data_IF_715263151265
#
_entry.id   IF_715263151265
#
_cell.length_a   1.000
_cell.length_b   1.000
_cell.length_c   1.000
_cell.angle_alpha   90.00
_cell.angle_beta   90.00
_cell.angle_gamma   90.00
#
_symmetry.space_group_name_H-M   'P 1'
#
loop_
_entity.id
_entity.type
_entity.pdbx_description
1 polymer ?
#
# COMPACT_ATOMS: atom_id res chain seq x y z
N UNK A 1 -11.87 10.11 19.12
CA UNK A 1 -11.89 10.71 17.76
C UNK A 1 -10.78 10.25 16.46
N UNK A 2 -11.14 9.82 15.27
CA UNK A 2 -11.01 9.30 14.66
C UNK A 2 -9.18 9.88 14.31
N UNK A 3 -7.97 9.39 14.13
CA UNK A 3 -7.07 10.38 13.57
C UNK A 3 -7.34 10.61 12.15
N UNK A 4 -7.16 12.17 11.87
CA UNK A 4 -7.06 12.83 11.01
C UNK A 4 -6.05 12.53 9.55
N UNK A 5 -5.45 11.50 9.86
CA UNK A 5 -4.20 10.95 9.02
C UNK A 5 -4.07 9.86 8.73
N UNK A 6 -3.51 9.51 7.54
CA UNK A 6 -3.18 8.19 7.20
C UNK A 6 -2.23 6.82 8.14
N UNK A 7 -2.54 6.00 8.46
CA UNK A 7 -1.59 5.42 9.25
C UNK A 7 -0.83 4.69 9.05
N UNK A 8 -0.36 4.60 7.65
CA UNK A 8 0.88 3.94 6.84
C UNK A 8 2.10 4.22 6.81
N UNK A 9 2.88 3.70 7.70
CA UNK A 9 4.01 4.18 8.12
C UNK A 9 4.96 5.44 7.19
N UNK A 10 5.74 6.13 7.54
CA UNK A 10 5.79 7.76 6.67
C UNK A 10 5.08 8.14 5.54
N UNK A 11 3.83 7.79 5.42
CA UNK A 11 2.14 8.66 5.25
C UNK A 11 2.13 10.10 5.72
N UNK A 12 2.53 11.15 5.10
CA UNK A 12 2.25 12.18 5.60
C UNK A 12 0.78 12.81 5.19
N UNK A 13 -0.18 12.25 4.71
CA UNK A 13 -1.33 12.39 4.17
C UNK A 13 -1.62 12.66 5.38
N UNK A 14 -2.79 13.59 5.41
CA UNK A 14 -3.64 14.01 6.65
C UNK A 14 -4.95 14.44 5.86
N UNK A 15 -6.19 14.73 6.62
CA UNK A 15 -7.44 15.37 5.97
C UNK A 15 -7.57 17.08 5.28
N UNK A 16 -6.77 17.10 6.01
CA UNK A 16 -6.32 18.59 4.89
C UNK A 16 -5.96 18.50 3.38
N UNK A 17 -5.19 17.11 2.86
CA UNK A 17 -4.96 17.19 1.81
C UNK A 17 -5.69 16.45 0.39
N UNK A 18 -6.83 16.80 1.06
CA UNK A 18 -7.98 16.42 -0.40
C UNK A 18 -7.93 15.07 -0.80
N UNK A 19 -7.05 14.32 -0.51
CA UNK A 19 -7.09 13.08 -0.40
C UNK A 19 -8.04 11.97 0.62
N UNK A 20 -8.89 11.27 -0.13
CA UNK A 20 -10.10 10.21 0.77
C UNK A 20 -9.36 9.48 1.89
N UNK A 21 -9.73 9.26 2.90
CA UNK A 21 -9.03 8.88 3.62
C UNK A 21 -10.48 7.55 4.40
N UNK A 22 -9.63 6.42 3.89
CA UNK A 22 -10.65 5.17 4.14
C UNK A 22 -10.36 4.39 5.11
N UNK A 23 -11.93 3.84 6.01
CA UNK A 23 -11.16 3.08 6.48
C UNK A 23 -11.35 1.65 6.50
N UNK A 24 -10.78 0.86 7.53
CA UNK A 24 -10.40 -0.63 7.38
C UNK A 24 -11.65 -1.09 7.50
N UNK A 25 -11.81 -2.66 6.98
CA UNK A 25 -12.58 -3.26 6.75
C UNK A 25 -13.31 -3.96 8.50
N UNK A 26 -14.86 -4.09 8.68
CA UNK A 26 -15.32 -3.96 9.99
C UNK A 26 -15.16 -5.41 10.76
N UNK A 27 -14.09 -5.32 11.83
CA UNK A 27 -13.96 -6.51 12.30
C UNK A 27 -14.62 -7.46 12.89
N UNK A 28 -15.79 -7.22 13.64
CA UNK A 28 -16.92 -7.55 13.93
C UNK A 28 -17.70 -8.18 12.72
N UNK A 29 -17.54 -8.31 11.14
CA UNK A 29 -18.66 -8.75 10.60
C UNK A 29 -17.16 -10.31 9.99
N UNK A 30 -17.16 -11.26 10.12
CA UNK A 30 -16.93 -12.48 9.65
C UNK A 30 -16.29 -12.73 8.36
N UNK A 31 -17.41 -12.16 7.58
CA UNK A 31 -16.67 -11.90 5.70
C UNK A 31 -15.65 -10.57 5.69
N UNK A 32 -14.83 -10.32 6.39
CA UNK A 32 -14.26 -8.75 6.12
C UNK A 32 -13.06 -8.90 7.27
N UNK A 33 -13.56 -9.60 8.68
CA UNK A 33 -12.16 -10.18 9.87
C UNK A 33 -11.21 -10.29 8.93
N UNK A 34 -10.82 -11.26 7.84
CA UNK A 34 -9.30 -11.65 7.07
C UNK A 34 -9.30 -10.52 6.17
N UNK A 35 -9.85 -9.71 5.66
CA UNK A 35 -9.22 -8.56 4.51
C UNK A 35 -8.89 -6.96 5.92
N UNK A 36 -9.56 -7.38 6.85
CA UNK A 36 -8.72 -6.63 7.76
C UNK A 36 -7.46 -7.12 8.07
N UNK A 37 -7.19 -8.53 9.26
CA UNK A 37 -6.10 -8.79 9.41
C UNK A 37 -5.35 -8.63 8.36
N UNK A 38 -5.92 -8.99 7.28
CA UNK A 38 -4.37 -8.53 5.85
C UNK A 38 -4.14 -7.03 5.11
N UNK A 39 -5.08 -6.69 5.83
CA UNK A 39 -4.24 -4.68 5.77
C UNK A 39 -3.58 -4.64 6.81
N UNK A 40 -3.74 -5.07 8.28
CA UNK A 40 -2.87 -4.73 9.19
C UNK A 40 -1.46 -5.19 8.75
N UNK A 41 -1.57 -6.38 8.10
CA UNK A 41 -0.21 -6.91 7.86
C UNK A 41 1.06 -6.50 6.80
N UNK A 42 0.20 -6.25 5.74
CA UNK A 42 0.60 -5.26 4.65
C UNK A 42 0.97 -3.96 5.07
N UNK A 43 0.26 -3.21 6.26
CA UNK A 43 0.99 -1.83 6.32
C UNK A 43 2.10 -1.90 7.09
N UNK A 44 1.85 -3.24 8.32
CA UNK A 44 3.23 -3.09 9.22
C UNK A 44 2.35 -2.20 10.22
N UNK A 45 3.75 -1.65 11.24
CA UNK A 45 4.52 -0.71 12.04
C UNK A 45 3.13 -0.74 13.13
N UNK A 46 2.92 0.29 13.46
CA UNK A 46 2.50 0.24 15.40
C UNK A 46 1.12 0.36 15.22
N UNK A 47 0.45 -0.62 14.00
CA UNK A 47 -1.09 -0.26 13.89
C UNK A 47 -0.76 -2.15 14.71
N UNK A 48 0.12 -3.01 14.71
CA UNK A 48 0.08 -3.98 14.28
C UNK A 48 0.14 -4.33 16.18
N UNK A 49 -0.61 -5.21 16.58
CA UNK A 49 -1.54 -6.03 17.83
C UNK A 49 -1.89 -4.80 18.65
N UNK A 50 -2.63 -3.81 17.80
CA UNK A 50 -3.43 -2.74 19.02
C UNK A 50 -4.88 -3.43 18.11
N UNK A 51 -5.51 -3.17 19.31
CA UNK A 51 -7.52 -3.64 19.96
C UNK A 51 -7.86 -3.06 18.41
N UNK A 52 -8.62 -4.30 17.58
CA UNK A 52 -9.56 -4.41 16.54
C UNK A 52 -10.21 -3.29 16.06
N UNK A 53 -11.16 -3.03 17.16
CA UNK A 53 -12.01 -1.79 17.29
C UNK A 53 -11.54 -0.81 17.23
N UNK A 54 -10.37 -0.65 17.84
CA UNK A 54 -9.62 0.79 18.17
C UNK A 54 -9.20 1.33 16.68
N UNK A 55 -8.60 0.41 15.90
CA UNK A 55 -8.31 0.28 14.53
C UNK A 55 -8.84 1.09 13.87
N UNK A 56 -10.15 0.03 13.89
CA UNK A 56 -11.22 0.39 12.66
C UNK A 56 -12.06 2.06 13.24
N UNK A 57 -12.33 2.17 14.50
CA UNK A 57 -13.02 3.26 14.51
C UNK A 57 -11.75 4.49 14.38
N UNK A 58 -11.01 4.34 14.47
CA UNK A 58 -9.53 5.26 14.95
C UNK A 58 -8.38 5.76 13.90
N UNK A 59 -7.73 4.38 12.96
CA UNK A 59 -7.21 4.94 12.03
C UNK A 59 -7.47 4.66 10.52
N UNK A 60 -7.07 5.52 9.45
CA UNK A 60 -7.68 5.24 8.23
C UNK A 60 -6.74 5.38 7.38
N UNK A 61 -6.24 5.11 5.81
CA UNK A 61 -5.52 4.98 4.76
C UNK A 61 -5.94 5.43 3.98
N UNK A 62 -4.75 6.53 3.38
CA UNK A 62 -5.08 7.46 2.34
C UNK A 62 -5.22 6.63 0.95
N UNK A 63 -6.28 7.11 0.03
CA UNK A 63 -6.20 6.89 -1.37
C UNK A 63 -5.31 6.41 -1.97
N UNK A 64 -3.76 7.10 -1.94
CA UNK A 64 -2.91 6.65 -2.44
C UNK A 64 -2.00 5.03 -2.17
N UNK A 65 -2.62 4.01 -1.17
CA UNK A 65 -2.22 2.92 -0.85
C UNK A 65 -3.24 2.19 -1.93
N UNK A 66 -4.13 2.60 -2.70
CA UNK A 66 -4.95 1.25 -3.52
C UNK A 66 -4.51 1.55 -4.86
N UNK A 67 -4.78 0.41 -5.55
CA UNK A 67 -4.44 0.41 -6.73
C UNK A 67 -5.87 0.67 -7.63
N UNK A 68 -5.56 1.00 -8.27
CA UNK A 68 -7.30 2.31 -9.18
C UNK A 68 -8.34 1.57 -9.39
N UNK A 69 -8.08 0.21 -10.48
CA UNK A 69 -8.64 -0.92 -10.59
C UNK A 69 -9.82 -1.67 -9.66
N UNK A 70 -9.06 -1.03 -7.89
CA UNK A 70 -9.89 -1.56 -7.29
C UNK A 70 -11.12 -0.48 -6.68
N UNK A 71 -10.86 0.59 -7.26
CA UNK A 71 -11.77 1.63 -6.61
C UNK A 71 -12.62 2.34 -7.61
N UNK A 72 -13.44 2.29 -7.16
CA UNK A 72 -15.02 2.90 -7.89
C UNK A 72 -14.46 4.21 -8.22
N UNK A 73 -14.49 4.29 -9.58
CA UNK A 73 -14.65 6.09 -10.28
C UNK A 73 -14.90 7.50 -9.65
N UNK A 74 -16.69 6.87 -9.96
CA UNK A 74 -17.35 7.61 -9.19
C UNK A 74 -17.83 8.10 -7.67
N UNK A 75 -17.45 7.23 -7.16
CA UNK A 75 -17.96 7.32 -5.62
C UNK A 75 -16.54 7.29 -5.07
N UNK A 76 -15.62 6.68 -5.71
CA UNK A 76 -14.28 6.88 -5.02
C UNK A 76 -14.08 5.82 -3.67
N UNK A 77 -14.73 4.77 -3.49
CA UNK A 77 -15.06 4.19 -2.78
C UNK A 77 -13.95 2.35 -3.20
N UNK A 78 -13.76 2.09 -2.19
CA UNK A 78 -12.89 1.36 -2.62
C UNK A 78 -13.85 -0.40 -3.03
N UNK A 79 -13.70 -1.55 -3.47
CA UNK A 79 -14.01 -2.17 -3.70
C UNK A 79 -13.83 -3.51 -2.82
N UNK A 80 -14.77 -4.44 -2.77
CA UNK A 80 -14.36 -5.39 -1.24
C UNK A 80 -13.20 -6.14 -1.28
N UNK A 81 -12.60 -6.44 -2.76
CA UNK A 81 -11.45 -7.30 -2.98
C UNK A 81 -9.99 -6.14 -2.80
N UNK A 82 -10.10 -4.61 -2.73
CA UNK A 82 -9.32 -4.28 -2.58
C UNK A 82 -8.15 -4.10 -0.88
N UNK A 83 -7.10 -4.37 -1.12
CA UNK A 83 -5.93 -4.24 -0.24
C UNK A 83 -4.86 -3.31 -0.51
N UNK A 84 -4.85 -2.82 0.65
CA UNK A 84 -3.36 -1.98 0.65
C UNK A 84 -2.16 -2.54 -0.44
N UNK A 85 -1.60 -1.92 -1.30
CA UNK A 85 -0.77 -2.88 -2.03
C UNK A 85 0.57 -1.66 -2.68
N UNK A 86 0.51 -0.27 -2.47
CA UNK A 86 1.05 0.92 -2.99
C UNK A 86 1.81 2.08 -2.21
N UNK A 87 2.69 2.17 -2.33
CA UNK A 87 3.67 3.15 -1.18
C UNK A 87 3.36 2.25 0.36
N UNK A 88 3.40 1.12 0.21
CA UNK A 88 3.67 0.63 1.80
C UNK A 88 5.30 0.77 2.21
N UNK A 89 5.64 0.95 2.59
CA UNK A 89 7.05 1.21 3.49
C UNK A 89 7.11 0.42 4.57
N UNK A 90 6.18 -0.07 4.79
CA UNK A 90 6.38 -1.35 6.24
C UNK A 90 6.91 -3.15 4.73
N UNK A 91 7.78 -2.96 5.69
CA UNK A 91 7.92 -4.87 4.88
C UNK A 91 9.12 -5.00 4.12
N UNK A 92 8.96 -4.24 2.81
CA UNK A 92 9.93 -4.62 1.63
C UNK A 92 11.45 -3.82 1.46
N UNK A 93 11.34 -2.87 2.24
CA UNK A 93 13.02 -2.23 2.44
C UNK A 93 13.64 -3.05 3.81
N UNK A 94 13.54 -4.12 4.45
CA UNK A 94 14.41 -5.02 5.48
C UNK A 94 14.35 -6.23 4.62
N UNK A 95 13.73 -6.44 3.61
CA UNK A 95 14.03 -8.09 3.50
C UNK A 95 16.03 -7.71 3.17
N UNK A 96 16.73 -8.88 3.51
CA UNK A 96 17.98 -8.82 3.07
C UNK A 96 18.41 -8.94 1.39
N UNK A 97 18.83 -7.96 0.74
CA UNK A 97 19.53 -7.53 -0.57
C UNK A 97 18.97 -9.35 -1.08
N UNK A 98 19.56 -10.13 -0.68
CA UNK A 98 19.54 -11.60 -1.14
C UNK A 98 17.89 -12.29 -1.52
N UNK A 99 17.25 -12.07 -1.09
CA UNK A 99 15.53 -12.22 -1.46
C UNK A 99 15.37 -11.42 -2.26
N UNK A 100 15.28 -10.04 -3.12
CA UNK A 100 15.02 -9.59 -3.81
C UNK A 100 15.06 -10.18 -5.31
N UNK A 101 16.62 -10.75 -4.92
CA UNK A 101 16.78 -10.96 -6.33
C UNK A 101 16.35 -12.91 -7.25
N UNK A 102 15.83 -13.47 -6.24
CA UNK A 102 15.06 -14.85 -6.07
C UNK A 102 13.82 -14.66 -6.38
N UNK A 103 12.92 -13.78 -5.99
CA UNK A 103 11.54 -13.29 -6.36
C UNK A 103 12.02 -12.56 -8.04
N UNK A 104 13.08 -12.08 -8.15
CA UNK A 104 13.07 -11.69 -9.79
C UNK A 104 13.28 -12.42 -10.50
N UNK A 105 13.59 -13.37 -10.22
CA UNK A 105 14.42 -14.58 -10.96
C UNK A 105 13.58 -16.12 -11.46
N UNK A 106 12.45 -15.99 -10.69
CA UNK A 106 10.84 -16.95 -11.14
C UNK A 106 10.07 -16.29 -12.10
N UNK A 107 9.87 -14.64 -12.11
CA UNK A 107 9.28 -13.75 -13.73
C UNK A 107 10.08 -14.73 -14.59
N UNK A 108 8.53 -14.93 -15.84
CA UNK A 108 9.44 -15.85 -17.01
C UNK A 108 9.78 -14.58 -17.88
N UNK A 109 10.69 -15.08 -18.51
CA UNK A 109 11.52 -14.17 -19.41
C UNK A 109 10.63 -13.15 -20.04
N UNK A 110 9.51 -13.35 -20.32
CA UNK A 110 8.31 -12.70 -21.08
C UNK A 110 8.04 -11.10 -21.25
N UNK A 111 8.32 -10.58 -19.79
CA UNK A 111 8.47 -9.21 -19.46
C UNK A 111 9.54 -8.67 -19.43
N UNK A 112 10.23 -9.07 -19.59
CA UNK A 112 11.72 -8.39 -19.49
C UNK A 112 12.34 -7.49 -20.44
N UNK A 113 11.25 -7.65 -21.87
CA UNK A 113 11.88 -6.39 -22.77
C UNK A 113 11.72 -5.79 -22.71
N UNK A 114 10.08 -4.71 -22.02
CA UNK A 114 9.86 -3.20 -22.78
C UNK A 114 10.22 -2.36 -21.69
N UNK A 115 11.65 -2.69 -20.59
CA UNK A 115 12.30 -1.72 -19.75
C UNK A 115 13.25 -1.32 -20.09
N UNK A 116 14.19 -1.97 -21.05
CA UNK A 116 15.97 -1.39 -21.88
C UNK A 116 15.59 -0.50 -22.74
N UNK A 117 14.55 -0.06 -23.31
CA UNK A 117 14.53 1.24 -24.33
C UNK A 117 13.92 2.45 -23.78
N UNK A 118 14.40 3.25 -22.80
CA UNK A 118 14.40 4.52 -22.24
C UNK A 118 15.45 4.97 -21.31
N UNK A 119 16.59 4.48 -20.95
CA UNK A 119 16.84 4.81 -19.71
C UNK A 119 18.65 4.93 -20.58
N UNK A 120 19.10 4.91 -21.85
CA UNK A 120 19.93 4.93 -22.81
C UNK A 120 20.15 6.48 -23.24
N UNK A 121 19.99 7.85 -22.44
CA UNK A 121 20.95 8.57 -22.39
C UNK A 121 21.85 9.16 -21.92
N UNK A 122 23.17 8.87 -22.82
CA UNK A 122 24.58 9.75 -22.10
C UNK A 122 24.29 10.93 -22.40
N UNK A 123 24.29 11.90 -20.90
CA UNK A 123 24.70 13.29 -20.75
C UNK A 123 26.12 13.23 -20.91
N UNK A 124 27.58 14.09 -21.52
CA UNK A 124 28.66 15.05 -21.62
C UNK A 124 29.53 14.56 -20.10
N UNK A 125 30.60 14.56 -19.97
CA UNK A 125 31.88 15.69 -20.29
C UNK A 125 33.51 15.04 -20.22
N UNK A 126 34.26 15.47 -20.40
CA UNK A 126 35.36 15.87 -20.37
C UNK A 126 36.86 14.98 -21.03
N UNK A 127 37.34 15.66 -22.28
CA UNK A 127 38.73 16.36 -22.41
C UNK A 127 38.82 17.33 -23.48
#
# INVERSE_FOLDING_TARGET
>A
MSQQSCCVPSCTVTLGDDVPLHRFPNPSNPKEIERFRTWIIKIGGEIVGRDDLYIYDNRRICHNHFEEVFIYPTTRRLSKLAVPSLNLSGVYKQLPERLHHRLNEQQPLSLQMDFNIRSNIPSQDSK
#
